data_IF_389603238743
#
_entry.id   IF_389603238743
#
_cell.length_a   1.000
_cell.length_b   1.000
_cell.length_c   1.000
_cell.angle_alpha   90.00
_cell.angle_beta   90.00
_cell.angle_gamma   90.00
#
_symmetry.space_group_name_H-M   'P 1'
#
loop_
_entity.id
_entity.type
_entity.pdbx_description
1 polymer ?
#
# COMPACT_ATOMS: atom_id res chain seq x y z
N UNK A 1 -28.42 30.90 -7.22
CA UNK A 1 -27.22 31.04 -7.22
C UNK A 1 -26.15 29.61 -7.86
N UNK A 2 -26.26 29.49 -8.70
CA UNK A 2 -25.50 28.25 -9.58
C UNK A 2 -24.25 28.42 -9.58
N UNK A 3 -23.37 27.19 -7.98
CA UNK A 3 -22.09 27.43 -7.64
C UNK A 3 -21.58 26.96 -8.96
N UNK A 4 -21.53 27.56 -10.00
CA UNK A 4 -20.15 26.91 -11.04
C UNK A 4 -19.14 25.77 -10.37
N UNK A 5 -19.33 24.71 -10.69
CA UNK A 5 -18.12 24.17 -10.58
C UNK A 5 -16.87 24.08 -11.40
N UNK A 6 -16.22 24.69 -10.80
CA UNK A 6 -14.82 25.32 -11.94
C UNK A 6 -14.73 23.62 -12.91
N UNK A 7 -14.63 24.05 -13.76
CA UNK A 7 -14.48 22.71 -14.74
C UNK A 7 -13.03 22.06 -13.87
N UNK A 8 -11.87 22.28 -13.67
CA UNK A 8 -11.09 22.13 -13.10
C UNK A 8 -11.41 21.11 -11.66
N UNK A 9 -12.03 21.61 -11.04
CA UNK A 9 -12.13 20.59 -9.86
C UNK A 9 -12.79 19.66 -10.38
N UNK A 10 -13.87 19.63 -11.44
CA UNK A 10 -14.55 18.23 -11.74
C UNK A 10 -13.54 17.31 -12.52
N UNK A 11 -12.55 17.98 -12.82
CA UNK A 11 -11.19 17.06 -13.43
C UNK A 11 -10.36 16.72 -12.66
N UNK A 12 -10.13 17.67 -11.62
CA UNK A 12 -9.45 16.93 -10.57
C UNK A 12 -9.78 16.13 -9.74
N UNK A 13 -11.00 15.94 -9.34
CA UNK A 13 -11.85 14.91 -8.46
C UNK A 13 -12.11 13.50 -9.88
N UNK A 14 -12.32 13.52 -10.92
CA UNK A 14 -11.65 12.57 -11.87
C UNK A 14 -10.44 11.84 -11.81
N UNK A 15 -9.37 12.88 -12.09
CA UNK A 15 -8.27 12.42 -11.59
C UNK A 15 -7.91 11.65 -10.23
N UNK A 16 -8.30 11.87 -9.26
CA UNK A 16 -8.21 11.51 -7.89
C UNK A 16 -8.54 10.60 -7.96
N UNK A 17 -10.18 10.55 -8.36
CA UNK A 17 -10.62 9.08 -8.33
C UNK A 17 -10.08 8.48 -9.14
N UNK A 18 -9.56 7.87 -10.44
CA UNK A 18 -9.15 7.46 -10.50
C UNK A 18 -7.64 6.76 -10.68
N UNK A 19 -6.78 8.01 -10.01
CA UNK A 19 -5.63 7.57 -9.55
C UNK A 19 -5.45 6.76 -7.80
N UNK A 20 -6.90 6.87 -7.16
CA UNK A 20 -6.91 5.86 -6.18
C UNK A 20 -7.44 4.68 -6.42
N UNK A 21 -8.37 4.26 -7.49
CA UNK A 21 -8.92 3.09 -7.99
C UNK A 21 -7.32 2.39 -8.15
N UNK A 22 -6.24 2.75 -9.01
CA UNK A 22 -4.94 2.45 -9.57
C UNK A 22 -4.28 1.76 -8.24
N UNK A 23 -4.27 2.82 -7.66
CA UNK A 23 -3.44 2.76 -5.82
C UNK A 23 -3.97 1.36 -5.16
N UNK A 24 -5.51 1.21 -4.77
CA UNK A 24 -6.36 0.59 -4.67
C UNK A 24 -6.34 -1.21 -5.04
N UNK A 25 -6.04 -0.72 -6.39
CA UNK A 25 -5.91 -2.49 -7.23
C UNK A 25 -4.45 -2.83 -7.26
N UNK A 26 -3.63 -2.00 -7.47
CA UNK A 26 -2.15 -2.71 -6.95
C UNK A 26 -2.18 -2.95 -5.42
N UNK A 27 -2.43 -2.02 -4.98
CA UNK A 27 -2.44 -2.56 -3.13
C UNK A 27 -3.16 -3.95 -2.40
N UNK A 28 -4.66 -4.35 -3.27
CA UNK A 28 -5.12 -5.78 -3.45
C UNK A 28 -3.50 -6.29 -4.27
N UNK A 29 -3.18 -6.29 -4.95
CA UNK A 29 -2.35 -7.59 -5.68
C UNK A 29 -1.02 -7.78 -4.85
N UNK A 30 -0.84 -6.49 -4.02
CA UNK A 30 0.41 -7.05 -3.28
C UNK A 30 -0.30 -7.69 -2.07
N UNK A 31 -1.27 -7.15 -1.35
CA UNK A 31 -1.82 -8.38 -0.73
C UNK A 31 -2.01 -9.70 -0.59
N UNK A 32 -2.55 -10.38 -2.13
CA UNK A 32 -2.54 -11.60 -2.89
C UNK A 32 -1.14 -11.98 -2.40
N UNK A 33 -0.30 -11.37 -3.18
CA UNK A 33 0.91 -11.75 -3.33
C UNK A 33 1.83 -11.80 -1.54
N UNK A 34 1.47 -11.22 -0.75
CA UNK A 34 1.79 -11.57 0.23
C UNK A 34 1.50 -12.33 1.18
N UNK A 35 0.37 -12.88 0.56
CA UNK A 35 -0.45 -14.18 1.42
C UNK A 35 0.35 -15.40 1.33
N UNK A 36 0.90 -15.63 -0.28
CA UNK A 36 1.31 -16.41 -0.95
C UNK A 36 2.56 -16.51 -0.24
N UNK A 37 3.57 -15.57 -0.22
CA UNK A 37 4.62 -15.11 0.26
C UNK A 37 4.63 -16.15 1.96
N UNK A 38 3.42 -15.72 2.71
CA UNK A 38 3.54 -16.38 4.04
C UNK A 38 3.07 -17.87 3.74
N UNK A 39 2.44 -18.03 3.02
CA UNK A 39 2.46 -19.65 2.88
C UNK A 39 3.72 -20.31 2.43
N UNK A 40 4.23 -20.18 1.59
CA UNK A 40 5.57 -20.46 1.25
C UNK A 40 6.79 -20.01 2.57
N UNK A 41 6.82 -19.17 3.26
CA UNK A 41 7.92 -19.14 4.05
C UNK A 41 7.06 -20.74 5.21
N UNK A 42 6.03 -20.28 6.01
CA UNK A 42 5.56 -21.73 6.45
C UNK A 42 6.07 -23.09 6.36
N UNK A 43 5.65 -23.32 4.48
CA UNK A 43 6.45 -24.33 4.13
C UNK A 43 7.66 -24.65 4.39
N UNK A 44 8.50 -23.54 4.18
CA UNK A 44 9.98 -23.42 4.63
C UNK A 44 10.55 -23.54 5.97
N UNK A 45 9.53 -23.50 6.61
CA UNK A 45 9.61 -23.61 8.06
C UNK A 45 9.56 -24.69 8.35
N UNK A 46 8.76 -25.31 7.93
CA UNK A 46 8.67 -27.18 7.98
C UNK A 46 9.15 -28.00 7.53
N UNK A 47 10.63 -27.51 6.81
CA UNK A 47 11.71 -28.79 5.93
C UNK A 47 12.68 -28.61 7.66
N UNK A 48 12.86 -30.33 7.60
CA UNK A 48 13.87 -30.65 8.97
C UNK A 48 15.26 -29.88 8.95
N UNK A 49 15.43 -29.68 8.17
CA UNK A 49 17.06 -28.72 8.00
C UNK A 49 17.07 -27.48 8.51
N UNK A 50 15.75 -26.99 8.27
CA UNK A 50 15.84 -25.54 9.22
C UNK A 50 15.42 -25.68 10.56
N UNK A 51 14.43 -26.45 11.10
CA UNK A 51 13.99 -26.76 12.29
C UNK A 51 15.46 -27.20 13.20
N UNK A 52 16.43 -28.03 12.77
CA UNK A 52 17.92 -28.35 13.25
C UNK A 52 18.46 -26.94 13.51
N UNK A 53 18.28 -25.91 13.15
CA UNK A 53 19.25 -25.11 13.55
C UNK A 53 18.12 -23.82 14.08
N UNK A 54 18.31 -23.41 15.23
CA UNK A 54 17.80 -22.57 16.29
C UNK A 54 17.95 -20.95 15.81
N UNK A 55 18.86 -20.96 15.08
CA UNK A 55 19.18 -19.48 15.05
C UNK A 55 18.59 -19.13 13.54
N UNK A 56 18.09 -20.23 12.18
CA UNK A 56 17.91 -20.04 11.47
C UNK A 56 16.14 -19.82 11.53
N UNK A 57 15.80 -21.17 12.72
CA UNK A 57 14.39 -21.32 13.08
C UNK A 57 13.97 -19.82 13.67
N UNK A 58 14.36 -18.83 14.58
CA UNK A 58 14.22 -17.75 15.17
C UNK A 58 13.92 -16.55 13.95
N UNK A 59 14.84 -17.10 12.75
CA UNK A 59 15.28 -15.73 11.97
C UNK A 59 13.87 -15.87 11.07
N UNK A 60 13.26 -16.98 10.43
CA UNK A 60 12.44 -17.32 10.04
C UNK A 60 11.14 -17.10 10.51
N UNK A 61 10.85 -17.07 12.22
CA UNK A 61 9.60 -16.96 12.63
C UNK A 61 9.70 -15.55 12.99
N UNK A 62 10.36 -14.93 12.67
CA UNK A 62 10.62 -13.54 13.06
C UNK A 62 10.15 -12.68 11.76
N UNK A 63 10.88 -13.64 10.77
CA UNK A 63 10.07 -13.14 9.34
C UNK A 63 8.94 -13.17 8.90
N UNK A 64 8.35 -14.58 9.31
CA UNK A 64 6.56 -14.83 8.75
C UNK A 64 5.97 -13.67 10.30
N UNK A 65 6.65 -13.18 11.33
CA UNK A 65 5.70 -12.30 11.53
C UNK A 65 5.59 -10.82 11.89
N UNK A 66 6.91 -10.47 10.83
CA UNK A 66 6.84 -8.80 10.57
C UNK A 66 6.32 -9.06 9.03
N UNK A 67 6.19 -10.11 8.24
CA UNK A 67 5.62 -10.22 6.92
C UNK A 67 4.00 -10.20 7.47
N UNK A 68 3.44 -11.08 8.33
CA UNK A 68 2.10 -11.08 8.62
C UNK A 68 1.36 -9.95 9.37
N UNK A 69 2.10 -8.85 9.97
CA UNK A 69 1.65 -7.91 10.28
C UNK A 69 1.57 -6.85 9.30
N UNK A 70 2.98 -6.47 8.45
CA UNK A 70 2.37 -5.89 7.22
C UNK A 70 1.49 -6.06 6.38
N UNK A 71 1.99 -6.81 6.26
CA UNK A 71 0.04 -7.72 5.16
C UNK A 71 -1.24 -7.19 5.83
N UNK A 72 -1.73 -7.89 6.77
CA UNK A 72 -2.61 -6.97 7.65
C UNK A 72 -2.76 -5.57 7.47
N UNK A 73 -1.66 -4.65 7.87
CA UNK A 73 -1.73 -3.83 7.75
C UNK A 73 -2.14 -3.05 6.50
N UNK A 74 -1.41 -3.42 5.31
CA UNK A 74 -1.37 -3.81 3.84
C UNK A 74 -3.31 -4.12 3.33
N UNK A 75 -4.02 -4.64 3.59
CA UNK A 75 -5.05 -4.96 4.14
C UNK A 75 -5.78 -3.91 4.36
N UNK A 76 -5.55 -3.51 5.61
CA UNK A 76 -6.28 -2.25 6.19
C UNK A 76 -6.36 -1.08 5.78
N UNK A 77 -5.21 -0.65 4.78
CA UNK A 77 -5.11 0.67 4.54
C UNK A 77 -5.67 0.29 2.87
N UNK A 78 -5.87 -0.72 2.19
CA UNK A 78 -6.45 -1.26 1.07
C UNK A 78 -8.49 -1.18 1.06
N UNK A 79 -8.54 -1.35 2.03
CA UNK A 79 -9.99 -1.23 2.30
C UNK A 79 -9.65 0.63 2.67
N UNK A 80 -9.31 0.95 3.11
CA UNK A 80 -9.41 2.74 3.56
C UNK A 80 -9.55 3.32 1.89
N UNK A 81 -8.48 2.77 1.59
CA UNK A 81 -8.84 3.19 -0.41
C UNK A 81 -9.87 3.00 -0.83
N UNK A 82 -10.37 1.86 -1.19
CA UNK A 82 -11.71 1.13 -1.40
C UNK A 82 -13.09 2.24 -1.02
N UNK A 83 -12.97 2.47 0.73
CA UNK A 83 -14.10 3.36 1.05
C UNK A 83 -13.36 4.49 0.84
N UNK A 84 -12.39 5.01 0.25
CA UNK A 84 -12.09 6.49 -0.11
C UNK A 84 -12.56 6.74 -1.28
N UNK A 85 -12.38 6.08 -2.49
CA UNK A 85 -12.96 6.05 -3.49
C UNK A 85 -14.05 5.95 -3.73
N UNK A 86 -14.85 4.98 -3.20
CA UNK A 86 -15.81 5.02 -3.51
C UNK A 86 -17.35 6.56 -2.42
N UNK A 87 -16.69 7.32 -1.72
CA UNK A 87 -16.60 8.23 -1.16
C UNK A 87 -16.42 9.52 -2.33
N UNK A 88 -15.28 9.59 -3.43
CA UNK A 88 -14.81 10.19 -4.77
C UNK A 88 -16.03 9.64 -5.64
N UNK A 89 -16.22 8.38 -5.70
CA UNK A 89 -17.55 8.39 -6.71
C UNK A 89 -18.93 8.94 -6.31
N UNK A 90 -19.13 9.54 -5.43
CA UNK A 90 -20.27 10.09 -4.17
C UNK A 90 -19.79 11.60 -4.92
N UNK A 91 -18.70 12.00 -5.40
CA UNK A 91 -18.47 13.20 -5.58
C UNK A 91 -17.98 13.65 -3.54
N UNK A 92 -17.78 13.34 -3.04
CA UNK A 92 -17.89 13.76 -2.04
C UNK A 92 -15.87 13.75 -1.19
N UNK A 93 -15.23 15.09 -1.00
CA UNK A 93 -14.11 15.17 -1.04
C UNK A 93 -13.37 14.46 0.20
N UNK A 94 -13.01 13.73 0.16
CA UNK A 94 -12.21 12.75 1.31
C UNK A 94 -10.83 13.38 1.91
N UNK A 95 -10.64 13.14 3.41
CA UNK A 95 -9.96 14.27 3.78
C UNK A 95 -8.27 13.08 3.62
N UNK A 96 -7.06 13.47 2.96
CA UNK A 96 -6.23 13.27 2.90
C UNK A 96 -5.30 12.04 3.50
N UNK A 97 -6.37 12.04 4.89
CA UNK A 97 -5.35 11.35 5.85
C UNK A 97 -4.91 9.71 5.27
N UNK A 98 -5.93 9.13 4.76
CA UNK A 98 -5.81 7.87 4.26
C UNK A 98 -4.61 8.05 3.61
N UNK A 99 -3.83 8.64 2.36
CA UNK A 99 -2.85 8.68 1.68
C UNK A 99 -1.34 9.14 2.37
N UNK A 100 -1.90 9.87 3.21
CA UNK A 100 -0.35 9.85 4.43
C UNK A 100 -0.39 8.65 5.02
N UNK A 101 -1.01 8.30 5.35
CA UNK A 101 -0.72 6.43 5.92
C UNK A 101 -0.55 5.64 5.15
N UNK A 102 -0.95 5.86 3.77
CA UNK A 102 -0.22 5.11 2.91
C UNK A 102 1.07 5.20 2.05
N UNK A 103 1.63 6.68 2.22
CA UNK A 103 2.73 6.95 2.08
C UNK A 103 3.68 6.65 3.47
N UNK A 104 3.44 6.26 4.33
CA UNK A 104 3.83 6.05 5.77
C UNK A 104 4.36 4.66 5.57
N UNK A 105 3.34 4.00 5.36
CA UNK A 105 3.36 2.49 4.73
C UNK A 105 4.40 2.12 3.81
N UNK A 106 4.10 2.92 2.85
CA UNK A 106 5.13 2.26 1.65
C UNK A 106 6.65 2.94 2.06
N UNK A 107 6.99 3.69 2.89
CA UNK A 107 8.38 4.13 2.96
C UNK A 107 8.66 2.54 4.66
N UNK A 108 7.92 2.83 4.90
CA UNK A 108 8.25 1.50 6.20
C UNK A 108 8.55 0.09 5.31
N UNK A 109 7.48 -0.37 4.66
CA UNK A 109 7.83 -1.53 3.39
C UNK A 109 9.13 -1.69 2.62
N UNK A 110 9.45 -0.08 2.30
CA UNK A 110 10.64 0.12 1.61
C UNK A 110 12.12 -0.23 2.50
N UNK A 111 11.91 0.19 3.78
CA UNK A 111 12.85 0.19 4.29
C UNK A 111 13.48 -0.86 5.17
N UNK A 112 12.04 -2.15 5.25
CA UNK A 112 12.23 -3.31 5.74
C UNK A 112 12.94 -4.33 4.58
N UNK A 113 12.15 -3.81 3.46
CA UNK A 113 12.78 -4.85 2.13
C UNK A 113 14.53 -4.89 1.78
N UNK A 114 14.90 -3.02 2.16
CA UNK A 114 16.10 -3.18 2.70
C UNK A 114 17.03 -3.65 3.11
N UNK A 115 16.61 -3.85 4.65
CA UNK A 115 17.16 -4.34 5.55
C UNK A 115 17.10 -6.27 5.64
N UNK A 116 16.34 -6.71 4.73
CA UNK A 116 16.20 -8.31 4.59
C UNK A 116 16.47 -8.66 3.75
N UNK A 117 16.43 -7.99 2.23
CA UNK A 117 17.04 -8.69 0.97
C UNK A 117 17.85 -7.57 0.31
N UNK A 118 18.63 -6.41 0.22
CA UNK A 118 19.48 -5.75 0.25
C UNK A 118 18.66 -5.24 -1.05
N UNK A 119 19.20 -3.63 -1.80
CA UNK A 119 18.92 -2.78 -2.45
C UNK A 119 18.46 -3.56 -3.86
N UNK A 120 17.27 -3.38 -4.37
CA UNK A 120 17.10 -4.12 -6.18
C UNK A 120 16.66 -2.93 -6.49
N UNK A 121 17.03 -2.05 -7.01
CA UNK A 121 16.48 -0.82 -8.04
C UNK A 121 15.37 -0.80 -8.75
N UNK A 122 15.44 -2.18 -9.24
CA UNK A 122 13.89 -2.70 -10.41
C UNK A 122 12.87 -2.72 -9.48
N UNK A 123 12.84 -3.17 -8.15
CA UNK A 123 11.66 -3.24 -6.76
C UNK A 123 11.35 -1.63 -6.30
N UNK A 124 12.09 -0.66 -6.80
CA UNK A 124 11.84 0.34 -5.70
C UNK A 124 10.87 1.12 -6.81
N UNK A 125 11.33 0.96 -7.99
CA UNK A 125 10.62 1.66 -9.26
C UNK A 125 8.95 1.95 -8.97
N UNK A 126 8.05 0.56 -8.54
CA UNK A 126 7.00 0.54 -8.39
C UNK A 126 6.50 1.58 -7.19
N UNK A 127 7.14 1.54 -6.24
CA UNK A 127 7.03 1.76 -4.82
C UNK A 127 7.00 3.81 -5.10
N UNK A 128 8.36 3.69 -5.61
CA UNK A 128 8.44 5.08 -5.66
C UNK A 128 7.00 5.60 -7.12
N UNK A 129 6.91 5.50 -8.26
CA UNK A 129 5.21 5.96 -8.36
C UNK A 129 4.22 5.55 -8.05
N UNK A 130 4.00 4.61 -7.28
CA UNK A 130 2.86 4.73 -5.93
C UNK A 130 3.01 6.11 -4.90
N UNK A 131 3.93 6.23 -4.39
CA UNK A 131 4.36 7.19 -3.60
C UNK A 131 3.99 8.46 -4.39
N UNK A 132 4.80 9.10 -5.55
CA UNK A 132 4.60 10.05 -6.70
C UNK A 132 2.90 9.97 -6.98
N UNK A 133 2.17 9.04 -7.33
CA UNK A 133 0.43 8.81 -7.35
C UNK A 133 -0.21 8.99 -5.86
N UNK A 134 0.16 8.88 -4.82
CA UNK A 134 -0.45 9.06 -3.60
C UNK A 134 -0.18 10.28 -2.94
N UNK A 135 1.23 11.68 -3.41
CA UNK A 135 1.53 12.62 -3.67
C UNK A 135 0.47 14.05 -4.16
N UNK A 136 -0.11 13.00 -5.26
CA UNK A 136 -0.89 13.47 -6.35
C UNK A 136 -1.94 13.97 -5.66
N UNK A 137 -2.35 12.46 -5.36
CA UNK A 137 -3.45 12.92 -5.10
C UNK A 137 -3.75 13.94 -3.58
N UNK A 138 -2.96 13.90 -2.57
CA UNK A 138 -3.10 14.71 -1.33
C UNK A 138 -2.95 16.09 -1.95
N UNK A 139 -2.14 16.68 -3.49
CA UNK A 139 -2.62 17.90 -3.46
C UNK A 139 -3.62 18.07 -4.48
N UNK A 140 -4.01 17.43 -5.07
CA UNK A 140 -5.52 17.22 -5.66
C UNK A 140 -6.54 17.67 -4.47
N UNK A 141 -6.68 16.63 -3.61
CA UNK A 141 -7.81 17.04 -2.44
C UNK A 141 -7.84 18.33 -1.52
N UNK A 142 -6.45 18.67 -1.23
CA UNK A 142 -5.94 19.95 -0.82
C UNK A 142 -6.63 21.21 -1.79
N UNK A 143 -6.51 21.26 -3.11
CA UNK A 143 -6.52 21.95 -3.93
C UNK A 143 -8.27 22.24 -3.99
N UNK A 144 -8.89 21.49 -3.88
CA UNK A 144 -10.66 21.24 -4.20
C UNK A 144 -11.03 21.21 -2.70
N UNK A 145 -10.21 22.14 -1.42
CA UNK A 145 -11.04 22.24 -0.17
C UNK A 145 -11.11 23.70 -0.12
#
# INVERSE_FOLDING_TARGET
MSVEVKPEHARMLNNTKNITLGIAIISTIQAILSTISIVSLFSLQQKKEVLANASVTALIQNTIMTTTIMAVVGVAITIMLFLSFVKLRKGIIVTPLVYYFYVAFTILGIILSLINTGMNFISLILPAVLLALSVSCILNLRRMK
#
